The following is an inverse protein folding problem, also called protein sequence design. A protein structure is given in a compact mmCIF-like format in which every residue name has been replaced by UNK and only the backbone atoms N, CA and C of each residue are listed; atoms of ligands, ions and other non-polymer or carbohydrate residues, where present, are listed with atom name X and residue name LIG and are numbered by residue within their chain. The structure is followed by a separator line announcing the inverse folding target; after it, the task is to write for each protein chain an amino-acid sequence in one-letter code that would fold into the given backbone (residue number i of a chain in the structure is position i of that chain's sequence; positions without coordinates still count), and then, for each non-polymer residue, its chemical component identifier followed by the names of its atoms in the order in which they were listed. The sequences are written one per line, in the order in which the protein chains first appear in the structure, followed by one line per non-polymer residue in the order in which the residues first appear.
data_IF_265986591129
#
_entry.id   IF_265986591129
#
_cell.length_a   1.000
_cell.length_b   1.000
_cell.length_c   1.000
_cell.angle_alpha   90.00
_cell.angle_beta   90.00
_cell.angle_gamma   90.00
#
_symmetry.space_group_name_H-M   'P 1'
#
loop_
_entity.id
_entity.type
_entity.pdbx_description
1 polymer ?
#
# COMPACT_ATOMS: atom_id res chain seq x y z
N UNK A 1 -13.83 -0.33 -15.62
CA UNK A 1 -13.09 0.26 -14.56
C UNK A 1 -11.70 1.01 -15.32
N UNK A 2 -11.53 1.85 -14.77
CA UNK A 2 -10.28 3.28 -14.96
C UNK A 2 -9.15 2.23 -15.25
N UNK A 3 -8.77 1.19 -14.92
CA UNK A 3 -7.22 0.25 -15.51
C UNK A 3 -6.31 0.79 -14.48
N UNK A 4 -6.40 1.12 -13.22
CA UNK A 4 -5.75 0.94 -12.04
C UNK A 4 -4.89 -0.55 -11.99
N UNK A 5 -3.87 -0.42 -11.51
CA UNK A 5 -3.41 -1.61 -10.57
C UNK A 5 -3.58 -2.77 -9.28
N UNK A 6 -4.16 -1.52 -8.90
CA UNK A 6 -4.46 -1.68 -7.61
C UNK A 6 -5.32 -0.19 -6.54
N UNK A 7 -6.71 -0.65 -6.22
CA UNK A 7 -6.99 0.16 -5.73
C UNK A 7 -7.73 -0.10 -3.93
N UNK A 8 -7.22 1.18 -3.01
CA UNK A 8 -7.32 1.23 -1.73
C UNK A 8 -8.67 1.30 -1.03
N UNK A 9 -9.49 -0.27 -0.82
CA UNK A 9 -10.48 0.57 -0.18
C UNK A 9 -10.33 0.92 1.27
N UNK A 10 -10.70 1.76 1.83
CA UNK A 10 -10.25 2.56 2.96
C UNK A 10 -11.58 2.11 4.23
N UNK A 11 -10.70 1.68 5.16
CA UNK A 11 -11.67 1.67 6.19
C UNK A 11 -10.88 2.58 7.79
N UNK A 12 -10.03 3.33 7.29
CA UNK A 12 -9.68 4.44 8.52
C UNK A 12 -10.20 5.93 8.20
N UNK A 13 -10.32 6.12 7.34
CA UNK A 13 -10.73 7.85 7.07
C UNK A 13 -12.31 8.02 6.12
N UNK A 14 -12.39 6.32 5.57
CA UNK A 14 -13.62 6.50 4.67
C UNK A 14 -14.34 5.49 5.80
N UNK A 15 -16.11 5.91 5.24
CA UNK A 15 -17.13 5.14 6.03
C UNK A 15 -17.62 3.95 5.69
N UNK A 16 -16.23 2.96 5.79
CA UNK A 16 -16.42 1.64 5.44
C UNK A 16 -15.98 0.61 6.34
N UNK A 17 -16.59 -0.32 6.54
CA UNK A 17 -16.83 -1.19 7.11
C UNK A 17 -16.98 -3.20 6.53
N UNK A 18 -17.14 -3.85 7.30
CA UNK A 18 -17.17 -5.18 6.42
C UNK A 18 -18.19 -5.37 6.11
N UNK A 19 -19.82 -4.56 6.24
CA UNK A 19 -20.94 -4.67 5.22
C UNK A 19 -20.51 -3.62 4.28
N UNK A 20 -19.74 -2.86 4.13
CA UNK A 20 -19.50 -2.68 2.54
C UNK A 20 -18.76 -2.94 2.18
N UNK A 21 -17.26 -3.79 2.45
CA UNK A 21 -16.13 -4.02 1.87
C UNK A 21 -16.28 -4.83 1.19
N UNK A 22 -17.35 -6.01 1.72
CA UNK A 22 -18.26 -7.38 0.71
C UNK A 22 -18.70 -6.81 -0.27
N UNK A 23 -19.38 -5.96 -0.57
CA UNK A 23 -20.28 -5.72 -2.19
C UNK A 23 -19.08 -4.98 -2.60
N UNK A 24 -17.86 -3.89 -2.12
CA UNK A 24 -17.13 -3.73 -3.06
C UNK A 24 -15.76 -4.64 -3.64
N UNK A 25 -16.02 -5.73 -3.07
CA UNK A 25 -14.89 -7.12 -3.40
C UNK A 25 -15.64 -7.34 -4.07
N UNK A 26 -16.75 -7.59 -4.48
CA UNK A 26 -18.02 -8.40 -5.35
C UNK A 26 -17.89 -7.63 -6.49
N UNK A 27 -17.92 -6.24 -6.32
CA UNK A 27 -17.83 -5.49 -7.58
C UNK A 27 -16.63 -5.41 -8.27
N UNK A 28 -15.44 -5.49 -7.62
CA UNK A 28 -14.30 -6.08 -8.10
C UNK A 28 -13.78 -7.14 -9.03
N UNK A 29 -14.58 -8.24 -8.49
CA UNK A 29 -14.41 -9.68 -9.37
C UNK A 29 -14.57 -9.60 -10.71
N UNK A 30 -12.98 -10.01 -11.47
CA UNK A 30 -13.10 -9.43 -12.89
C UNK A 30 -12.13 -8.46 -13.33
N UNK A 31 -11.98 -7.68 -12.18
CA UNK A 31 -10.88 -6.01 -12.46
C UNK A 31 -9.65 -6.71 -12.18
N UNK A 32 -9.27 -6.73 -13.38
CA UNK A 32 -7.65 -6.07 -13.03
C UNK A 32 -6.60 -5.61 -12.00
N UNK A 33 -7.87 -4.72 -10.96
CA UNK A 33 -7.23 -4.03 -10.07
C UNK A 33 -7.26 -4.82 -9.00
N UNK A 34 -6.06 -4.85 -8.23
CA UNK A 34 -6.06 -5.58 -7.07
C UNK A 34 -6.51 -4.90 -5.65
N UNK A 35 -7.37 -5.21 -5.12
CA UNK A 35 -7.98 -4.95 -4.15
C UNK A 35 -7.14 -4.92 -2.85
N UNK A 36 -7.03 -3.52 -2.09
CA UNK A 36 -5.77 -3.22 -0.85
C UNK A 36 -7.08 -2.74 0.28
N UNK A 37 -7.40 -3.59 1.51
CA UNK A 37 -7.59 -2.32 2.59
C UNK A 37 -6.97 -1.74 3.28
N UNK A 38 -7.22 -0.30 3.55
CA UNK A 38 -6.63 0.20 4.82
C UNK A 38 -7.26 -0.51 5.86
N UNK A 39 -6.47 -0.61 6.93
CA UNK A 39 -7.74 -1.32 7.84
C UNK A 39 -7.54 -0.05 9.07
N UNK A 40 -8.75 -0.14 9.95
CA UNK A 40 -8.69 1.48 10.74
C UNK A 40 -7.21 1.54 12.19
N UNK A 41 -6.67 0.15 12.52
CA UNK A 41 -5.57 -0.09 13.37
C UNK A 41 -5.06 -1.19 13.09
N UNK A 42 -3.69 -1.25 13.15
CA UNK A 42 -3.13 -2.67 13.45
C UNK A 42 -3.77 -3.45 14.73
N UNK A 43 -4.36 -3.92 14.73
CA UNK A 43 -5.03 -5.32 15.24
C UNK A 43 -5.04 -6.30 14.92
N UNK A 44 -4.81 -7.56 15.59
CA UNK A 44 -5.14 -8.59 15.13
C UNK A 44 -6.63 -8.93 14.70
N UNK A 45 -7.86 -8.62 15.81
CA UNK A 45 -8.94 -8.80 15.10
C UNK A 45 -9.48 -8.51 13.99
N UNK A 46 -9.77 -7.46 13.60
CA UNK A 46 -9.79 -6.93 12.59
C UNK A 46 -9.20 -7.51 11.29
N UNK A 47 -8.14 -7.29 11.04
CA UNK A 47 -7.32 -7.58 10.07
C UNK A 47 -7.46 -9.25 9.49
N UNK A 48 -8.14 -9.83 11.22
CA UNK A 48 -8.49 -11.68 11.08
C UNK A 48 -9.65 -11.70 10.02
N UNK A 49 -10.95 -10.55 10.40
CA UNK A 49 -12.02 -10.86 9.85
C UNK A 49 -12.06 -10.22 8.47
N UNK A 50 -10.74 -9.42 8.35
CA UNK A 50 -10.93 -8.72 6.94
C UNK A 50 -10.25 -9.84 5.98
N UNK A 51 -9.37 -10.69 6.56
CA UNK A 51 -8.90 -11.62 5.59
C UNK A 51 -9.88 -12.64 5.30
N UNK A 52 -10.91 -12.83 6.78
CA UNK A 52 -11.81 -14.13 5.99
C UNK A 52 -12.91 -13.85 4.65
N UNK A 53 -12.88 -11.94 4.82
CA UNK A 53 -13.66 -11.41 3.80
C UNK A 53 -13.31 -11.60 2.78
N UNK A 54 -11.99 -11.76 2.82
CA UNK A 54 -11.18 -12.31 1.36
C UNK A 54 -10.61 -11.07 0.73
N UNK A 55 -9.72 -10.26 1.63
CA UNK A 55 -8.60 -9.38 1.56
C UNK A 55 -7.37 -10.30 1.57
N UNK A 56 -6.57 -9.96 0.26
CA UNK A 56 -5.39 -10.49 0.52
C UNK A 56 -3.89 -9.07 0.49
N UNK A 57 -4.00 -7.93 0.13
CA UNK A 57 -3.65 -6.81 0.18
C UNK A 57 -3.80 -5.82 1.15
N UNK A 58 -3.05 -5.76 2.61
CA UNK A 58 -3.48 -4.71 3.23
C UNK A 58 -2.09 -3.68 3.57
N UNK A 59 -2.68 -2.59 4.12
CA UNK A 59 -1.99 -1.44 3.99
C UNK A 59 -2.47 -0.93 5.42
N UNK A 60 -1.50 -0.75 6.29
CA UNK A 60 -1.22 -0.75 7.74
C UNK A 60 -1.15 0.32 8.08
N UNK A 61 -1.43 1.39 8.35
CA UNK A 61 -1.21 3.04 9.18
C UNK A 61 -1.04 3.08 10.41
N UNK A 62 -0.07 3.77 10.86
CA UNK A 62 0.95 3.98 12.24
C UNK A 62 1.27 3.13 12.62
N UNK A 63 2.40 2.16 11.66
CA UNK A 63 3.69 1.53 11.70
C UNK A 63 4.59 2.11 12.59
N UNK A 64 5.00 2.33 13.94
CA UNK A 64 6.40 2.89 14.80
C UNK A 64 7.33 2.01 14.99
N UNK A 65 7.32 0.57 15.31
CA UNK A 65 8.27 0.00 15.33
C UNK A 65 8.36 -0.95 14.74
N UNK A 66 9.21 -1.84 14.97
CA UNK A 66 9.35 -3.11 14.37
C UNK A 66 8.24 -4.42 14.99
N UNK A 67 8.20 -4.33 15.63
CA UNK A 67 7.19 -5.33 16.59
C UNK A 67 5.96 -4.79 16.05
N UNK A 68 5.46 -3.74 16.14
CA UNK A 68 4.20 -3.43 15.01
C UNK A 68 4.39 -4.09 14.04
N UNK A 69 5.71 -3.77 12.79
CA UNK A 69 5.35 -4.42 11.74
C UNK A 69 5.34 -6.22 11.80
N UNK A 70 5.96 -7.02 12.60
CA UNK A 70 6.22 -7.90 13.28
C UNK A 70 4.63 -8.93 13.70
N UNK A 71 3.70 -8.25 14.37
CA UNK A 71 2.28 -8.00 14.61
C UNK A 71 1.41 -8.05 13.45
N UNK A 72 1.93 -6.94 12.60
CA UNK A 72 0.60 -6.60 11.08
C UNK A 72 0.86 -8.43 10.67
N UNK A 73 2.46 -8.85 10.29
CA UNK A 73 2.79 -9.51 9.40
C UNK A 73 2.04 -10.99 10.14
N UNK A 74 2.50 -11.27 11.42
CA UNK A 74 2.22 -12.25 12.26
C UNK A 74 0.41 -12.40 12.37
N UNK A 75 -0.37 -11.55 12.68
CA UNK A 75 -1.93 -11.27 12.00
C UNK A 75 -2.53 -11.93 10.88
N UNK A 76 -1.56 -12.18 10.18
CA UNK A 76 -1.72 -12.58 8.50
C UNK A 76 -1.45 -14.11 8.53
N UNK A 77 -0.89 -14.93 8.94
CA UNK A 77 -0.16 -16.25 8.84
C UNK A 77 -1.13 -17.09 9.82
N UNK A 78 -1.07 -17.88 9.63
CA UNK A 78 -1.90 -19.34 10.19
C UNK A 78 -0.76 -19.44 10.97
N UNK A 79 -0.88 -20.19 12.17
CA UNK A 79 0.44 -20.92 12.88
C UNK A 79 1.00 -21.89 12.29
N UNK A 80 2.37 -22.51 12.39
CA UNK A 80 3.43 -21.69 13.40
C UNK A 80 3.64 -20.18 12.76
N UNK A 81 3.75 -19.61 11.58
CA UNK A 81 4.10 -18.93 10.65
C UNK A 81 3.67 -17.14 11.27
N UNK A 82 2.41 -17.67 12.62
CA UNK A 82 1.78 -16.17 13.09
C UNK A 82 1.00 -16.41 14.17
N UNK A 83 -0.40 -15.62 13.96
CA UNK A 83 -1.16 -16.11 14.94
C UNK A 83 -2.87 -15.87 14.73
N UNK A 84 -2.80 -15.86 12.99
CA UNK A 84 -4.38 -15.75 12.32
C UNK A 84 -4.96 -17.12 13.06
N UNK A 85 -6.27 -16.74 13.46
CA UNK A 85 -7.12 -17.80 14.31
C UNK A 85 -8.09 -19.11 12.70
N UNK A 86 -8.32 -20.14 12.88
CA UNK A 86 -8.57 -21.04 11.38
C UNK A 86 -10.31 -20.99 11.57
N UNK A 87 -10.26 -20.65 10.43
CA UNK A 87 -11.71 -20.89 9.80
C UNK A 87 -11.74 -21.51 8.80
N UNK A 88 -13.09 -22.79 8.46
CA UNK A 88 -12.82 -23.82 7.72
C UNK A 88 -13.67 -23.35 6.07
N UNK A 89 -14.46 -22.44 6.30
CA UNK A 89 -15.21 -22.00 5.23
C UNK A 89 -15.34 -20.39 5.33
N UNK A 90 -15.12 -19.53 4.30
CA UNK A 90 -15.20 -18.22 4.37
C UNK A 90 -15.19 -17.89 2.86
N UNK A 91 -15.14 -16.55 2.28
CA UNK A 91 -14.54 -15.87 1.49
C UNK A 91 -13.56 -16.19 0.88
N UNK A 92 -12.48 -15.83 1.79
CA UNK A 92 -10.43 -16.12 0.96
C UNK A 92 -10.51 -17.09 0.99
N UNK A 93 -11.20 -18.25 1.31
CA UNK A 93 -10.80 -19.78 0.43
C UNK A 93 -11.97 -20.35 -0.79
N UNK A 94 -12.82 -19.38 -0.85
CA UNK A 94 -13.99 -19.08 -1.49
C UNK A 94 -14.66 -20.31 -1.15
N UNK A 95 -15.38 -20.09 -0.16
CA UNK A 95 -16.14 -21.42 1.08
C UNK A 95 -15.36 -23.08 0.18
N UNK A 96 -14.49 -23.33 1.02
CA UNK A 96 -13.34 -24.17 0.59
C UNK A 96 -12.70 -25.03 -1.10
N UNK A 97 -13.38 -23.89 -2.12
CA UNK A 97 -13.28 -24.39 -2.94
C UNK A 97 -11.93 -23.71 -3.79
N UNK A 98 -10.89 -23.16 -3.12
CA UNK A 98 -9.41 -22.81 -3.53
C UNK A 98 -8.53 -24.33 -2.98
N UNK A 99 -7.73 -25.14 -3.74
CA UNK A 99 -7.38 -25.93 -3.29
C UNK A 99 -5.86 -25.40 -2.44
N UNK A 100 -5.63 -26.29 -1.43
CA UNK A 100 -3.81 -26.30 -0.88
C UNK A 100 -4.21 -24.42 0.11
N UNK A 101 -5.39 -24.33 0.37
CA UNK A 101 -5.79 -23.11 0.75
C UNK A 101 -4.75 -22.39 1.61
N UNK A 102 -4.75 -23.27 3.03
CA UNK A 102 -3.80 -23.16 4.31
C UNK A 102 -2.45 -23.02 3.72
N UNK A 103 -2.09 -23.96 2.97
CA UNK A 103 -0.46 -23.80 2.71
C UNK A 103 -0.05 -22.70 1.97
N UNK A 104 -0.59 -22.33 0.90
CA UNK A 104 -0.93 -20.94 0.04
C UNK A 104 -1.10 -19.65 0.60
N UNK A 105 -1.86 -19.76 1.47
CA UNK A 105 -2.26 -17.93 2.51
C UNK A 105 -1.24 -17.46 3.10
N UNK A 106 -0.76 -18.59 3.50
CA UNK A 106 0.50 -17.85 4.43
C UNK A 106 1.30 -17.13 3.57
N UNK A 107 1.55 -17.29 2.23
CA UNK A 107 2.84 -17.22 1.26
C UNK A 107 1.96 -15.98 0.15
N UNK A 108 1.06 -15.51 0.52
CA UNK A 108 0.40 -14.87 -0.41
C UNK A 108 -0.88 -13.87 0.29
N UNK A 109 -0.05 -13.36 1.36
CA UNK A 109 -0.66 -12.32 1.76
C UNK A 109 0.26 -11.23 1.94
N UNK A 110 -0.40 -9.88 0.88
CA UNK A 110 1.28 -8.99 0.84
C UNK A 110 0.81 -7.85 2.06
N UNK A 111 1.70 -7.31 3.06
CA UNK A 111 1.65 -6.11 4.27
C UNK A 111 2.56 -5.04 3.59
N UNK A 112 1.70 -3.88 3.27
CA UNK A 112 1.88 -2.41 3.00
C UNK A 112 1.96 -1.84 4.24
N UNK A 113 3.18 -1.90 5.37
CA UNK A 113 3.43 -0.45 6.22
C UNK A 113 3.37 1.00 6.52
N UNK A 114 2.96 1.79 6.97
CA UNK A 114 2.51 2.70 6.82
C UNK A 114 3.57 3.75 7.39
N UNK A 115 4.30 4.86 7.30
CA UNK A 115 5.31 5.36 8.09
C UNK A 115 4.32 6.54 7.75
N UNK A 116 3.79 7.48 9.18
CA UNK A 116 3.31 8.61 9.24
C UNK A 116 3.55 9.26 10.68
N UNK A 117 4.78 8.78 11.30
CA UNK A 117 4.70 9.84 12.75
C UNK A 117 6.76 9.71 12.32
N UNK A 118 7.23 10.50 13.49
CA UNK A 118 8.23 11.00 14.16
C UNK A 118 9.18 9.50 14.23
N UNK A 119 8.45 8.69 14.83
CA UNK A 119 8.84 7.23 15.45
C UNK A 119 9.05 6.01 14.43
N UNK A 120 7.74 6.41 13.91
CA UNK A 120 8.34 5.56 12.42
C UNK A 120 9.08 5.85 11.47
N UNK A 121 9.35 7.31 11.44
CA UNK A 121 10.76 7.47 10.46
C UNK A 121 11.75 7.09 11.31
N UNK A 122 11.86 7.17 12.71
CA UNK A 122 13.46 6.59 13.13
C UNK A 122 13.86 5.64 12.85
N UNK A 123 12.40 4.54 12.85
CA UNK A 123 12.78 3.20 13.25
C UNK A 123 12.44 2.37 11.94
N UNK A 124 12.35 3.48 10.65
CA UNK A 124 12.12 2.40 9.58
C UNK A 124 13.25 1.47 8.94
N UNK A 125 14.52 1.59 8.95
CA UNK A 125 14.98 0.39 8.37
C UNK A 125 15.16 -0.33 9.23
N UNK A 126 14.85 -0.55 10.77
CA UNK A 126 14.62 -2.02 11.26
C UNK A 126 12.90 -2.27 10.37
N UNK A 127 11.83 -1.87 10.37
CA UNK A 127 10.44 -1.78 9.91
C UNK A 127 10.49 -2.28 8.96
N UNK A 128 11.42 -1.97 8.03
CA UNK A 128 11.88 -2.15 6.73
C UNK A 128 12.69 -3.57 6.34
N UNK A 129 13.33 -4.17 7.48
CA UNK A 129 14.00 -5.14 7.56
C UNK A 129 13.06 -6.42 7.69
N UNK A 130 11.65 -6.25 8.64
CA UNK A 130 11.17 -7.27 8.91
C UNK A 130 10.38 -7.74 7.91
N UNK A 131 10.87 -9.11 8.24
CA UNK A 131 10.32 -10.37 7.34
C UNK A 131 8.70 -10.56 7.07
N UNK A 132 8.29 -10.56 5.71
CA UNK A 132 7.22 -10.13 5.69
C UNK A 132 6.15 -8.90 5.45
N UNK A 133 7.23 -8.03 5.48
CA UNK A 133 6.74 -6.63 5.21
C UNK A 133 7.33 -6.29 3.36
N UNK A 134 6.11 -6.41 2.75
CA UNK A 134 6.36 -6.18 1.04
C UNK A 134 6.70 -5.15 1.13
N UNK A 135 6.38 -3.49 1.51
CA UNK A 135 6.10 -2.41 1.36
C UNK A 135 5.78 -1.05 2.07
N UNK A 136 6.67 -0.21 1.69
CA UNK A 136 6.90 1.28 3.20
C UNK A 136 5.76 1.94 1.98
N UNK A 137 4.79 2.11 2.57
CA UNK A 137 4.08 3.38 2.34
C UNK A 137 4.05 4.61 3.49
N UNK A 138 4.26 6.34 2.71
CA UNK A 138 4.38 7.26 3.46
C UNK A 138 2.92 7.58 3.22
N UNK A 139 2.59 8.13 4.76
CA UNK A 139 1.18 9.12 4.48
C UNK A 139 1.62 10.42 4.88
N UNK A 140 1.65 11.30 3.76
CA UNK A 140 1.82 12.84 3.68
C UNK A 140 1.26 13.66 4.35
N UNK A 141 0.71 13.56 4.64
CA UNK A 141 -0.41 14.48 5.68
C UNK A 141 -0.58 14.35 6.83
N UNK A 142 -0.59 12.75 7.47
CA UNK A 142 -0.12 12.32 8.80
C UNK A 142 1.34 12.67 9.28
N UNK A 143 2.25 12.27 8.48
CA UNK A 143 3.58 13.01 8.94
C UNK A 143 3.75 14.51 8.24
N UNK A 144 3.15 14.91 7.88
CA UNK A 144 3.16 16.48 8.11
C UNK A 144 2.44 17.08 9.37
N UNK A 145 1.66 16.69 9.62
CA UNK A 145 1.00 16.58 11.06
C UNK A 145 2.26 16.12 12.15
N UNK A 146 2.55 15.20 12.13
CA UNK A 146 3.24 14.49 13.36
C UNK A 146 4.64 15.70 13.43
N UNK A 147 5.30 16.05 12.07
CA UNK A 147 6.45 16.88 12.10
C UNK A 147 5.65 18.60 12.30
N UNK A 148 4.56 18.95 12.97
CA UNK A 148 4.66 20.12 13.02
C UNK A 148 3.71 21.09 11.93
N UNK A 149 3.91 20.30 10.66
CA UNK A 149 3.18 20.64 9.72
C UNK A 149 1.62 20.45 9.23
N UNK A 150 1.05 20.54 9.78
CA UNK A 150 -0.67 20.04 9.83
C UNK A 150 -1.22 20.54 8.81
N UNK A 151 -2.08 20.33 7.63
CA UNK A 151 -2.80 20.68 6.38
C UNK A 151 -1.08 21.24 5.78
N UNK A 152 -0.56 21.07 5.73
CA UNK A 152 0.98 21.82 4.89
C UNK A 152 2.08 20.74 4.12
N UNK A 153 1.24 19.39 3.66
CA UNK A 153 2.32 18.32 3.25
C UNK A 153 3.19 18.82 2.47
N UNK A 154 3.59 19.80 1.81
CA UNK A 154 3.93 20.45 0.66
C UNK A 154 4.77 21.30 1.18
N UNK A 155 4.53 21.67 2.20
CA UNK A 155 6.04 22.39 3.31
C UNK A 155 7.50 21.42 3.03
N UNK A 156 8.20 22.40 3.15
CA UNK A 156 9.78 22.16 2.62
C UNK A 156 10.38 22.05 3.96
N UNK A 157 10.29 21.14 4.68
CA UNK A 157 11.14 20.29 6.13
C UNK A 157 11.94 21.03 5.97
N UNK A 158 12.79 21.68 6.98
CA UNK A 158 13.90 21.87 7.08
C UNK A 158 14.63 20.58 7.01
N UNK A 159 16.04 20.35 6.79
CA UNK A 159 17.09 19.24 6.92
C UNK A 159 17.06 19.28 8.26
N UNK A 160 16.44 18.35 9.26
CA UNK A 160 17.06 17.92 10.29
C UNK A 160 17.32 16.37 9.83
N UNK A 161 18.50 15.95 9.99
CA UNK A 161 19.12 14.55 9.90
C UNK A 161 19.04 13.90 8.25
N UNK A 162 19.55 13.63 7.97
CA UNK A 162 19.49 13.00 6.42
C UNK A 162 18.87 11.72 6.20
N UNK A 163 17.98 11.14 7.15
CA UNK A 163 16.71 9.84 7.05
C UNK A 163 15.52 10.40 6.52
N UNK A 164 14.97 11.79 7.22
CA UNK A 164 13.38 12.23 6.04
C UNK A 164 13.74 12.70 4.67
N UNK A 165 15.24 13.50 4.31
CA UNK A 165 15.07 13.36 2.81
C UNK A 165 15.51 12.27 1.85
N UNK A 166 16.18 11.07 2.93
CA UNK A 166 16.00 10.18 1.94
C UNK A 166 14.64 9.59 1.87
N UNK A 167 13.72 9.08 2.76
CA UNK A 167 13.08 8.73 2.62
C UNK A 167 11.77 9.17 1.35
N UNK A 168 11.86 10.40 1.57
CA UNK A 168 10.83 11.20 0.88
C UNK A 168 11.58 10.61 -0.75
N UNK A 169 12.97 10.92 -0.84
CA UNK A 169 14.08 10.94 -2.30
C UNK A 169 13.73 9.31 -2.29
N UNK A 170 13.85 8.54 -1.79
CA UNK A 170 13.53 6.58 -1.83
C UNK A 170 11.76 6.52 -1.95
N UNK A 171 10.87 8.08 -1.89
CA UNK A 171 9.40 7.29 -1.96
C UNK A 171 9.41 7.58 -4.00
N UNK A 172 10.47 8.55 -3.92
CA UNK A 172 10.68 8.73 -5.61
C UNK A 172 11.42 7.65 -6.11
N UNK A 173 12.22 6.88 -5.67
CA UNK A 173 13.00 6.20 -6.68
C UNK A 173 12.88 4.57 -6.19
N UNK A 174 12.06 4.65 -4.75
CA UNK A 174 12.04 2.46 -4.81
C UNK A 174 10.39 2.64 -5.28
N UNK A 175 10.02 1.93 -6.55
CA UNK A 175 9.14 1.29 -6.89
C UNK A 175 9.71 0.25 -6.53
N UNK A 176 8.89 -0.23 -4.70
CA UNK A 176 8.42 -1.36 -4.39
C UNK A 176 7.37 -2.41 -5.34
N UNK A 177 8.46 -2.94 -6.21
CA UNK A 177 7.59 -4.38 -6.73
C UNK A 177 7.45 -4.99 -5.92
N UNK A 178 5.38 -4.96 -5.18
CA UNK A 178 4.75 -5.66 -4.44
C UNK A 178 4.29 -6.57 -5.55
N UNK A 179 4.08 -7.77 -5.30
CA UNK A 179 2.75 -8.50 -6.23
C UNK A 179 1.74 -8.12 -5.42
N UNK A 180 0.55 -7.82 -6.42
CA UNK A 180 -0.77 -7.99 -6.36
C UNK A 180 -1.10 -9.09 -6.37
N UNK A 181 -1.88 -9.80 -5.05
CA UNK A 181 -2.28 -11.18 -5.06
C UNK A 181 -3.88 -11.04 -4.99
N UNK A 182 -4.47 -11.82 -5.83
CA UNK A 182 -5.90 -12.23 -6.03
C UNK A 182 -6.27 -13.65 -5.32
N UNK A 183 -7.87 -13.94 -5.41
CA UNK A 183 -7.94 -14.93 -4.98
C UNK A 183 -7.88 -16.27 -5.56
N UNK A 184 -7.37 -16.25 -6.86
CA UNK A 184 -7.40 -17.15 -7.75
C UNK A 184 -6.08 -17.98 -8.04
N UNK A 185 -5.11 -18.58 -7.82
CA UNK A 185 -3.86 -19.07 -8.14
C UNK A 185 -3.68 -19.69 -9.44
N UNK A 186 -4.99 -20.04 -10.12
CA UNK A 186 -5.21 -20.88 -11.51
C UNK A 186 -5.35 -19.33 -12.48
N UNK A 187 -5.55 -18.23 -12.48
CA UNK A 187 -5.78 -17.13 -12.71
C UNK A 187 -4.19 -15.98 -13.06
N UNK A 188 -3.38 -16.89 -12.93
CA UNK A 188 -1.68 -17.01 -13.00
C UNK A 188 -1.02 -16.66 -14.23
N UNK A 189 -1.78 -17.04 -14.83
CA UNK A 189 -1.88 -16.07 -16.32
C UNK A 189 -0.91 -14.17 -16.24
N UNK A 190 -1.50 -13.66 -15.19
CA UNK A 190 -1.30 -12.46 -14.94
C UNK A 190 0.10 -12.55 -14.58
N UNK A 191 1.18 -11.88 -15.29
CA UNK A 191 2.26 -11.41 -14.95
C UNK A 191 2.48 -10.79 -13.89
N UNK A 192 3.05 -11.44 -13.10
CA UNK A 192 3.73 -9.96 -11.99
C UNK A 192 3.91 -8.73 -12.45
N UNK A 193 3.03 -7.84 -12.28
CA UNK A 193 2.57 -6.42 -12.97
C UNK A 193 3.35 -5.87 -11.47
N UNK A 194 4.28 -5.21 -11.69
CA UNK A 194 4.78 -4.70 -10.50
C UNK A 194 3.77 -3.31 -10.02
N UNK A 195 3.76 -3.31 -8.72
CA UNK A 195 2.56 -2.27 -8.31
C UNK A 195 3.95 -0.75 -8.20
N UNK A 196 3.01 -0.21 -8.84
CA UNK A 196 3.55 1.52 -9.09
C UNK A 196 2.86 1.97 -7.88
N UNK A 197 3.61 2.48 -6.70
CA UNK A 197 2.53 2.93 -5.88
C UNK A 197 2.75 4.89 -6.55
N UNK A 198 1.47 4.85 -6.62
CA UNK A 198 0.94 5.95 -7.08
C UNK A 198 0.31 6.86 -6.04
N UNK A 199 0.55 7.90 -5.08
CA UNK A 199 -0.64 8.14 -4.15
C UNK A 199 -1.29 8.92 -4.74
N UNK A 200 -2.67 8.56 -4.54
CA UNK A 200 -4.04 8.45 -5.44
C UNK A 200 -4.66 9.60 -4.39
N UNK A 201 -5.16 10.95 -4.05
CA UNK A 201 -5.86 11.64 -3.29
C UNK A 201 -7.31 11.61 -3.40
N UNK A 202 -7.78 10.07 -3.20
CA UNK A 202 -9.66 9.73 -2.88
C UNK A 202 -10.05 10.19 -4.07
N UNK A 203 -11.09 8.66 -3.84
CA UNK A 203 -12.47 9.16 -5.26
C UNK A 203 -13.06 10.02 -5.34
N UNK A 204 -13.16 10.75 -3.41
CA UNK A 204 -13.87 11.43 -3.51
C UNK A 204 -13.34 13.24 -4.08
N UNK A 205 -12.41 13.10 -4.43
CA UNK A 205 -11.84 14.56 -5.60
C UNK A 205 -12.58 14.15 -6.68
N UNK A 206 -12.20 13.22 -7.43
CA UNK A 206 -12.76 12.86 -9.15
C UNK A 206 -14.44 13.09 -9.47
N UNK A 207 -15.15 12.75 -8.22
CA UNK A 207 -16.13 13.12 -8.40
C UNK A 207 -16.78 14.22 -8.09
N UNK A 208 -16.52 15.52 -7.28
CA UNK A 208 -17.01 16.98 -7.30
C UNK A 208 -16.10 17.84 -8.17
N UNK A 209 -14.43 16.90 -8.45
CA UNK A 209 -13.75 18.13 -9.51
C UNK A 209 -14.06 17.69 -10.65
N UNK A 210 -15.23 16.29 -11.13
CA UNK A 210 -15.37 16.00 -12.33
C UNK A 210 -16.76 16.35 -13.00
N UNK A 211 -17.81 16.79 -11.49
CA UNK A 211 -18.64 17.37 -11.74
C UNK A 211 -18.41 18.95 -11.94
N UNK A 212 -17.38 19.72 -11.11
CA UNK A 212 -17.45 20.73 -11.01
C UNK A 212 -16.42 21.59 -12.52
N UNK A 213 -15.76 20.39 -12.87
CA UNK A 213 -14.39 20.45 -14.49
C UNK A 213 -15.52 20.41 -15.55
N UNK A 214 -17.00 20.34 -15.75
CA UNK A 214 -17.45 19.98 -16.71
C UNK A 214 -17.20 21.34 -17.67
N UNK A 215 -17.20 22.45 -17.74
CA UNK A 215 -17.06 23.99 -17.38
C UNK A 215 -15.51 24.72 -18.07
N UNK A 216 -14.27 23.52 -18.08
CA UNK A 216 -13.22 24.20 -18.50
C UNK A 216 -11.79 22.64 -18.82
N UNK A 217 -12.05 22.72 -20.32
CA UNK A 217 -11.38 21.50 -20.66
C UNK A 217 -10.05 22.85 -21.07
N UNK A 218 -8.82 22.38 -20.79
CA UNK A 218 -7.34 22.50 -20.81
C UNK A 218 -6.39 21.94 -20.75
N UNK A 219 -5.81 20.90 -22.01
CA UNK A 219 -5.21 19.90 -22.24
C UNK A 219 -3.27 20.04 -21.29
N UNK A 220 -3.05 18.58 -20.75
CA UNK A 220 -1.70 18.48 -19.92
C UNK A 220 -0.23 18.46 -20.98
N UNK A 221 -0.11 19.77 -20.81
CA UNK A 221 1.30 19.91 -22.01
C UNK A 221 2.46 20.43 -20.14
N UNK A 222 3.69 19.84 -20.36
CA UNK A 222 4.75 20.52 -19.55
C UNK A 222 5.79 19.83 -18.02
N UNK A 223 5.70 18.63 -18.33
CA UNK A 223 6.54 18.16 -16.66
C UNK A 223 7.20 16.99 -17.35
N UNK A 224 8.33 18.25 -18.25
CA UNK A 224 9.94 16.94 -18.73
C UNK A 224 10.89 17.60 -18.38
N UNK A 225 11.76 17.42 -17.42
CA UNK A 225 12.99 18.01 -16.98
C UNK A 225 14.49 17.04 -17.80
N UNK A 226 14.85 17.31 -18.53
CA UNK A 226 15.65 16.38 -19.55
C UNK A 226 17.09 16.75 -18.12
N UNK A 227 17.49 15.43 -17.68
CA UNK A 227 18.51 14.84 -17.42
C UNK A 227 19.92 15.46 -18.42
N UNK A 228 20.66 16.35 -17.64
CA UNK A 228 21.98 16.81 -18.61
C UNK A 228 23.00 15.41 -18.21
N UNK A 229 23.49 14.58 -19.23
CA UNK A 229 24.70 13.87 -19.17
C UNK A 229 25.82 14.69 -18.47
N UNK A 230 26.39 14.14 -17.81
CA UNK A 230 27.54 14.56 -17.08
C UNK A 230 28.89 12.94 -17.70
N UNK A 231 29.25 13.17 -19.13
CA UNK A 231 30.92 12.17 -19.16
C UNK A 231 31.80 13.02 -19.17
N UNK A 232 32.39 12.98 -18.31
CA UNK A 232 33.77 12.89 -18.16
C UNK A 232 34.53 12.51 -19.40
N UNK A 233 35.16 13.64 -20.12
CA UNK A 233 36.06 13.25 -20.50
C UNK A 233 37.40 13.18 -20.25
N UNK A 234 38.11 11.91 -20.33
CA UNK A 234 39.85 11.89 -20.24
C UNK A 234 40.19 12.53 -21.30
N UNK A 235 41.14 13.58 -20.76
CA UNK A 235 42.55 13.84 -21.44
C UNK A 235 43.40 13.01 -21.23
N UNK A 236 43.88 12.11 -22.43
CA UNK A 236 45.61 11.52 -22.61
C UNK A 236 46.01 12.16 -23.70
N UNK A 237 47.27 13.01 -23.47
CA UNK A 237 48.77 13.36 -23.51
C UNK A 237 48.77 13.07 -25.06
N UNK A 238 48.72 13.70 -25.96
CA UNK A 238 49.74 13.42 -27.00
C UNK A 238 48.91 14.88 -27.93
#
# INVERSE_FOLDING_TARGET
MAGFDWLVLDGEHAPNDISTFIPQLMALKGSASAPVVRVPTNEPVIIKRLLDIGFYNFLIPFVETKEEAEQAVASTRYPPEGIRGVSVSHRANMFGTVADYFAQSNKNITILVQIESQQGVDNVDAIAATEGVDGIFVGPSDLAAALGHLGNASHRMPQRDGQLPRMYKKQFSTFLTVPARTANPAASSHRSRLMRVVIWNGARRLWPSAAISASSALPLRNWLIPLKNNHHRNKRDD
#
